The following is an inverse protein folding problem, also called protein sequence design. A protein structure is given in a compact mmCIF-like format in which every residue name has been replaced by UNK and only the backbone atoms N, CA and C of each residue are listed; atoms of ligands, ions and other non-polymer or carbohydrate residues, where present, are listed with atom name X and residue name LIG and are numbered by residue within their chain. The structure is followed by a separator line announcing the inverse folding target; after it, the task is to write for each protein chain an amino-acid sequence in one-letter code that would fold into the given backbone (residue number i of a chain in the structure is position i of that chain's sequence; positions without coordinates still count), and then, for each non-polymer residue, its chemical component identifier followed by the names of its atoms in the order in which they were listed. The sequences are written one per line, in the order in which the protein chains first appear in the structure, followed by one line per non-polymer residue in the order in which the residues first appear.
data_IF_755534292375
#
_entry.id   IF_755534292375
#
_cell.length_a   1.000
_cell.length_b   1.000
_cell.length_c   1.000
_cell.angle_alpha   90.00
_cell.angle_beta   90.00
_cell.angle_gamma   90.00
#
_symmetry.space_group_name_H-M   'P 1'
#
loop_
_entity.id
_entity.type
_entity.pdbx_description
1 polymer ?
#
# COMPACT_ATOMS: atom_id res chain seq x y z
N UNK A 1 -8.63 40.85 30.09
CA UNK A 1 -7.69 39.78 29.17
C UNK A 1 -7.88 38.49 30.01
N UNK A 2 -8.43 37.83 28.75
CA UNK A 2 -8.22 36.42 29.02
C UNK A 2 -7.59 35.73 27.32
N UNK A 3 -6.46 34.97 27.54
CA UNK A 3 -5.92 34.52 26.36
C UNK A 3 -6.46 32.88 26.09
N UNK A 4 -7.28 32.66 25.70
CA UNK A 4 -8.04 31.46 24.74
C UNK A 4 -6.69 30.94 24.27
N UNK A 5 -5.88 30.37 24.24
CA UNK A 5 -5.16 29.81 23.42
C UNK A 5 -5.85 28.22 22.77
N UNK A 6 -6.40 28.80 21.47
CA UNK A 6 -6.98 27.36 20.99
C UNK A 6 -5.59 26.58 20.18
N UNK A 7 -5.88 25.88 21.03
CA UNK A 7 -4.72 24.38 20.30
C UNK A 7 -4.92 24.22 18.70
N UNK A 8 -4.47 24.31 17.87
CA UNK A 8 -4.63 23.92 16.73
C UNK A 8 -4.42 22.52 16.61
N UNK A 9 -5.16 21.55 16.51
CA UNK A 9 -5.46 20.27 16.26
C UNK A 9 -5.11 19.56 14.75
N UNK A 10 -3.88 19.07 15.00
CA UNK A 10 -3.55 18.64 13.75
C UNK A 10 -3.99 17.62 13.08
N UNK A 11 -5.04 17.97 12.19
CA UNK A 11 -5.66 17.10 11.22
C UNK A 11 -4.79 16.63 10.32
N UNK A 12 -4.67 15.12 10.73
CA UNK A 12 -4.13 13.93 9.38
C UNK A 12 -3.88 15.04 8.21
N UNK A 13 -3.33 14.67 7.42
CA UNK A 13 -3.60 14.98 5.67
C UNK A 13 -4.42 13.87 5.15
N UNK A 14 -5.67 14.51 4.72
CA UNK A 14 -6.86 13.97 3.65
C UNK A 14 -6.27 13.09 3.02
N UNK A 15 -6.37 11.87 2.93
CA UNK A 15 -5.63 10.25 1.94
C UNK A 15 -6.91 10.54 0.70
N UNK A 16 -6.62 11.43 0.03
CA UNK A 16 -7.16 11.71 -0.76
C UNK A 16 -7.54 11.43 -2.19
N UNK A 17 -6.30 10.79 -2.94
CA UNK A 17 -5.95 9.69 -3.64
C UNK A 17 -5.27 8.54 -3.48
N UNK A 18 -6.22 7.32 -3.16
CA UNK A 18 -5.79 5.81 -3.02
C UNK A 18 -6.47 5.13 -4.50
N UNK A 19 -5.27 5.01 -5.61
CA UNK A 19 -5.41 4.05 -6.29
C UNK A 19 -5.64 2.86 -5.93
N UNK A 20 -6.21 1.69 -6.50
CA UNK A 20 -5.82 0.33 -5.91
C UNK A 20 -6.32 -0.79 -7.22
N UNK A 21 -5.36 -1.81 -7.31
CA UNK A 21 -5.04 -2.63 -7.72
C UNK A 21 -4.93 -4.08 -7.24
N UNK A 22 -5.46 -4.72 -8.20
CA UNK A 22 -5.55 -6.43 -7.77
C UNK A 22 -4.94 -6.88 -9.01
N UNK A 23 -3.57 -7.73 -8.40
CA UNK A 23 -3.20 -8.36 -10.14
C UNK A 23 -3.26 -10.11 -9.42
N UNK A 24 -3.22 -11.04 -10.60
CA UNK A 24 -3.33 -12.64 -10.76
C UNK A 24 -2.06 -12.56 -11.25
N UNK A 25 -1.39 -13.96 -10.75
CA UNK A 25 0.12 -14.30 -11.32
C UNK A 25 -0.35 -15.55 -12.13
N UNK A 26 -0.38 -14.88 -13.85
CA UNK A 26 -0.96 -16.19 -14.95
C UNK A 26 1.11 -16.64 -15.12
N UNK A 27 0.46 -17.83 -15.33
CA UNK A 27 1.67 -18.99 -15.79
C UNK A 27 1.87 -18.69 -17.09
N UNK A 28 2.17 -18.56 -18.53
CA UNK A 28 1.95 -18.66 -19.41
C UNK A 28 3.44 -19.02 -20.32
N UNK A 29 3.30 -20.25 -21.39
CA UNK A 29 4.08 -20.48 -22.25
C UNK A 29 5.49 -20.76 -21.54
N UNK A 30 6.03 -22.23 -21.79
CA UNK A 30 7.24 -22.70 -21.40
C UNK A 30 8.82 -21.95 -22.14
N UNK A 31 9.57 -21.97 -20.96
CA UNK A 31 10.71 -21.21 -21.26
C UNK A 31 11.63 -22.28 -21.32
N UNK A 32 12.12 -23.06 -22.70
CA UNK A 32 13.11 -23.89 -22.63
C UNK A 32 14.29 -23.82 -22.28
N UNK A 33 15.01 -22.78 -22.47
CA UNK A 33 16.49 -22.78 -21.86
C UNK A 33 16.45 -22.29 -20.69
N UNK A 34 15.29 -21.91 -19.52
CA UNK A 34 14.95 -21.41 -18.18
C UNK A 34 14.62 -22.75 -17.37
N UNK A 35 14.25 -23.52 -18.26
CA UNK A 35 13.83 -24.71 -17.79
C UNK A 35 12.60 -24.48 -16.85
N UNK A 36 11.64 -23.53 -17.27
CA UNK A 36 10.60 -22.77 -16.59
C UNK A 36 9.35 -22.07 -17.05
N UNK A 37 8.10 -22.33 -16.68
CA UNK A 37 7.59 -21.59 -17.28
C UNK A 37 7.37 -19.84 -17.14
N UNK A 38 7.38 -18.72 -17.74
CA UNK A 38 7.17 -17.47 -17.43
C UNK A 38 5.92 -16.95 -16.64
N UNK A 39 5.80 -16.34 -15.87
CA UNK A 39 5.18 -16.32 -14.86
C UNK A 39 4.41 -14.58 -15.20
N UNK A 40 3.33 -13.76 -15.37
CA UNK A 40 3.02 -12.67 -15.81
C UNK A 40 2.25 -12.18 -14.81
N UNK A 41 2.22 -11.02 -14.14
CA UNK A 41 1.12 -10.18 -13.54
C UNK A 41 0.42 -9.57 -14.66
N UNK A 42 -0.85 -10.34 -14.29
CA UNK A 42 -2.37 -9.58 -14.83
C UNK A 42 -3.15 -8.59 -14.02
N UNK A 43 -3.64 -7.51 -14.43
CA UNK A 43 -4.38 -6.79 -13.74
C UNK A 43 -5.92 -7.81 -13.93
N UNK A 44 -6.51 -7.88 -12.50
CA UNK A 44 -7.88 -8.48 -12.82
C UNK A 44 -9.33 -7.26 -12.60
N UNK A 45 -10.46 -7.57 -12.58
CA UNK A 45 -11.75 -6.54 -12.84
C UNK A 45 -11.79 -6.89 -11.09
N UNK A 46 -11.22 -7.56 -10.28
CA UNK A 46 -11.34 -7.25 -8.62
C UNK A 46 -11.40 -6.20 -8.00
N UNK A 47 -12.14 -5.54 -6.81
CA UNK A 47 -11.56 -4.32 -6.15
C UNK A 47 -11.45 -4.56 -4.57
N UNK A 48 -10.33 -3.79 -4.15
CA UNK A 48 -9.91 -3.86 -3.01
C UNK A 48 -11.33 -2.65 -2.37
N UNK A 49 -11.61 -3.14 -1.70
CA UNK A 49 -12.95 -2.26 -1.04
C UNK A 49 -12.12 -0.72 -0.19
N UNK A 50 -12.72 0.35 -0.83
CA UNK A 50 -12.18 1.46 0.04
C UNK A 50 -12.27 1.65 1.29
N UNK A 51 -12.89 1.09 1.86
CA UNK A 51 -12.39 0.88 3.77
C UNK A 51 -11.41 0.00 4.28
N UNK A 52 -11.23 -1.16 3.69
CA UNK A 52 -9.90 -1.79 3.55
C UNK A 52 -8.52 -1.40 2.93
N UNK A 53 -8.54 -0.62 1.89
CA UNK A 53 -7.65 0.50 1.24
C UNK A 53 -7.39 1.60 2.20
N UNK A 54 -7.76 2.48 2.46
CA UNK A 54 -7.76 3.24 4.11
C UNK A 54 -7.29 2.87 5.32
N UNK A 55 -7.63 1.93 5.63
CA UNK A 55 -6.95 1.32 7.04
C UNK A 55 -5.54 0.87 6.44
N UNK A 56 -5.24 -0.23 5.24
CA UNK A 56 -3.99 -0.23 4.97
C UNK A 56 -2.92 0.85 4.61
N UNK A 57 -3.66 1.92 3.96
CA UNK A 57 -2.83 3.47 4.09
C UNK A 57 -2.18 3.97 5.11
N UNK A 58 -3.45 3.93 6.30
CA UNK A 58 -3.08 4.35 7.38
C UNK A 58 -2.01 3.89 8.17
N UNK A 59 -1.90 2.62 8.08
CA UNK A 59 -1.07 1.19 8.83
C UNK A 59 -0.02 1.79 8.13
N UNK A 60 -0.39 1.73 6.92
CA UNK A 60 0.95 2.21 5.81
C UNK A 60 2.07 3.41 6.44
N UNK A 61 1.38 4.46 6.70
CA UNK A 61 1.85 6.09 7.45
C UNK A 61 2.27 5.63 8.63
N UNK A 62 1.74 5.36 9.56
CA UNK A 62 2.02 5.47 10.76
C UNK A 62 3.31 3.90 10.92
N UNK A 63 3.35 3.21 9.67
CA UNK A 63 4.59 2.42 9.99
C UNK A 63 6.20 3.08 9.21
N UNK A 64 5.63 3.97 8.59
CA UNK A 64 6.50 4.78 7.74
C UNK A 64 7.17 6.12 8.60
N UNK A 65 5.93 6.34 9.50
CA UNK A 65 6.21 7.72 10.80
C UNK A 65 7.44 6.64 11.81
N UNK A 66 6.88 5.90 12.04
CA UNK A 66 7.69 4.98 13.19
C UNK A 66 9.02 4.60 12.90
N UNK A 67 8.87 4.56 11.38
CA UNK A 67 10.31 4.40 11.24
C UNK A 67 11.37 5.21 10.71
N UNK A 68 10.80 6.53 11.19
CA UNK A 68 11.69 7.57 10.68
C UNK A 68 12.00 8.54 9.71
N UNK A 69 10.33 8.18 8.16
CA UNK A 69 10.52 8.65 7.62
C UNK A 69 9.29 9.27 7.24
N UNK A 70 8.75 9.76 8.68
CA UNK A 70 7.58 11.05 8.73
C UNK A 70 7.80 11.89 7.59
N UNK A 71 9.24 12.48 7.32
CA UNK A 71 9.57 13.76 6.01
C UNK A 71 8.86 13.20 4.92
N UNK A 72 8.59 12.20 4.47
CA UNK A 72 8.23 11.48 3.11
C UNK A 72 6.81 11.74 3.43
N UNK A 73 5.99 12.23 4.18
CA UNK A 73 4.13 12.07 4.39
C UNK A 73 4.29 13.26 4.29
N UNK A 74 3.68 13.93 3.57
CA UNK A 74 3.00 15.51 3.26
C UNK A 74 1.88 15.77 2.42
N UNK A 75 1.06 16.57 1.89
CA UNK A 75 0.20 16.78 1.32
C UNK A 75 0.06 16.47 -0.64
N UNK A 76 1.13 16.36 -0.41
CA UNK A 76 1.15 15.82 -2.18
C UNK A 76 1.70 14.12 -2.70
N UNK A 77 1.18 13.81 -1.50
CA UNK A 77 2.09 12.39 -1.72
C UNK A 77 0.36 11.82 -2.59
N UNK A 78 1.05 10.42 -3.18
CA UNK A 78 0.01 9.53 -3.84
C UNK A 78 0.03 8.43 -3.33
N UNK A 79 -0.85 7.63 -3.22
CA UNK A 79 -1.23 5.95 -2.62
C UNK A 79 -1.34 5.04 -3.38
N UNK A 80 -1.09 4.25 -3.54
CA UNK A 80 -1.41 2.51 -3.92
C UNK A 80 -1.38 1.70 -3.18
N UNK A 81 -2.71 1.17 -3.48
CA UNK A 81 -2.92 -0.42 -2.72
C UNK A 81 -2.92 -1.26 -3.56
N UNK A 82 -2.06 -2.55 -3.20
CA UNK A 82 -1.88 -3.81 -4.18
C UNK A 82 -1.97 -4.78 -3.57
N UNK A 83 -2.36 -5.77 -4.70
CA UNK A 83 -2.37 -7.42 -3.97
C UNK A 83 -2.23 -8.26 -5.59
N UNK A 84 -0.98 -9.49 -5.32
CA UNK A 84 -0.80 -10.23 -6.44
C UNK A 84 -1.69 -11.42 -5.94
N UNK A 85 -2.47 -11.75 -4.97
CA UNK A 85 -3.17 -12.72 -4.79
C UNK A 85 -4.88 -12.74 -4.74
N UNK A 86 -4.82 -12.39 -6.41
CA UNK A 86 -6.59 -11.99 -6.67
C UNK A 86 -7.20 -13.93 -6.59
N UNK A 87 -6.31 -14.64 -6.60
CA UNK A 87 -6.72 -16.10 -6.66
C UNK A 87 -7.53 -16.36 -4.82
N UNK A 88 -6.78 -15.74 -3.99
CA UNK A 88 -7.37 -15.97 -2.58
C UNK A 88 -8.45 -15.25 -1.94
N UNK A 89 -9.18 -15.55 -1.46
CA UNK A 89 -10.06 -14.65 -0.74
C UNK A 89 -9.41 -13.75 -0.19
N UNK A 90 -10.04 -12.30 0.11
CA UNK A 90 -9.48 -10.84 0.30
C UNK A 90 -8.91 -11.22 1.57
N UNK A 91 -9.43 -11.98 2.75
CA UNK A 91 -8.71 -12.21 4.39
C UNK A 91 -7.35 -12.90 3.82
N UNK A 92 -7.27 -13.41 2.71
CA UNK A 92 -6.31 -14.35 3.18
C UNK A 92 -4.77 -13.42 1.90
N UNK A 93 -5.59 -12.77 1.77
CA UNK A 93 -4.10 -11.89 0.43
C UNK A 93 -3.21 -11.63 1.57
N UNK A 94 -2.14 -11.06 0.51
CA UNK A 94 -0.91 -10.55 1.08
C UNK A 94 -1.01 -9.26 0.39
N UNK A 95 -1.28 -7.34 1.16
CA UNK A 95 -0.80 -6.68 0.61
C UNK A 95 0.42 -5.43 0.25
N UNK A 96 0.06 -4.91 -0.72
CA UNK A 96 1.39 -3.60 -0.77
C UNK A 96 0.87 -2.61 -0.58
N UNK A 97 1.68 -1.55 0.12
CA UNK A 97 0.97 -0.08 0.08
C UNK A 97 2.45 0.46 -0.28
N UNK A 98 2.42 1.54 -1.24
CA UNK A 98 3.34 2.22 -1.94
C UNK A 98 2.74 3.98 -1.64
N UNK A 99 3.74 4.47 -1.52
CA UNK A 99 3.91 6.08 -1.12
C UNK A 99 4.63 6.68 -2.54
N UNK A 100 3.64 7.66 -3.06
CA UNK A 100 4.10 7.93 -4.49
C UNK A 100 4.53 9.28 -4.28
N UNK A 101 5.83 9.75 -4.51
CA UNK A 101 6.31 10.93 -4.72
C UNK A 101 6.54 11.87 -5.99
N UNK A 102 5.51 13.06 -6.15
CA UNK A 102 5.86 14.04 -7.29
C UNK A 102 6.63 13.93 -8.12
N UNK A 103 8.01 14.48 -7.08
CA UNK A 103 9.42 14.69 -7.38
C UNK A 103 9.87 13.46 -7.88
N UNK A 104 8.97 11.89 -7.91
CA UNK A 104 9.76 11.00 -8.48
C UNK A 104 10.37 10.06 -7.12
N UNK A 105 10.49 8.48 -7.32
CA UNK A 105 10.74 7.68 -5.93
C UNK A 105 9.55 7.33 -5.20
N UNK A 106 9.35 6.15 -4.62
CA UNK A 106 8.93 5.06 -4.19
C UNK A 106 9.09 4.84 -2.87
N UNK A 107 7.94 4.60 -1.82
CA UNK A 107 8.85 3.75 -0.63
C UNK A 107 7.34 3.09 -0.42
N UNK A 108 7.73 1.75 -0.01
CA UNK A 108 6.69 0.58 -0.43
C UNK A 108 6.80 0.02 1.09
N UNK A 109 5.85 -0.53 1.68
CA UNK A 109 5.32 -1.18 2.53
C UNK A 109 4.78 -2.65 2.30
N UNK A 110 5.73 -3.29 2.18
CA UNK A 110 5.70 -4.90 1.69
C UNK A 110 4.96 -6.19 2.64
N UNK A 111 4.27 -6.57 1.78
CA UNK A 111 3.79 -7.77 2.83
C UNK A 111 2.90 -7.75 4.13
N UNK A 112 1.76 -6.66 3.82
CA UNK A 112 1.04 -6.58 4.74
C UNK A 112 -0.03 -7.26 4.79
N UNK A 113 -0.22 -7.76 6.02
CA UNK A 113 -1.30 -9.14 6.47
C UNK A 113 -2.36 -8.49 7.49
N UNK A 114 -3.75 -8.74 6.89
CA UNK A 114 -4.48 -8.43 7.54
C UNK A 114 -5.53 -9.48 8.45
N UNK A 115 -6.14 -9.03 9.69
CA UNK A 115 -7.27 -10.01 10.06
C UNK A 115 -8.53 -9.63 10.29
N UNK A 116 -9.39 -9.74 9.92
CA UNK A 116 -10.90 -9.32 9.72
C UNK A 116 -10.54 -7.96 8.75
N UNK A 117 -9.63 -7.76 7.84
CA UNK A 117 -9.80 -6.81 7.26
C UNK A 117 -8.89 -5.39 7.96
N UNK A 118 -8.37 -6.11 9.28
CA UNK A 118 -7.52 -5.11 10.13
C UNK A 118 -6.07 -5.59 9.90
N UNK A 119 -5.32 -4.74 9.20
CA UNK A 119 -3.41 -4.70 9.04
C UNK A 119 -3.00 -5.13 10.37
N UNK A 120 -2.34 -5.69 10.70
CA UNK A 120 -1.43 -6.54 12.06
C UNK A 120 -0.02 -6.89 11.99
N UNK A 121 0.20 -6.80 10.23
CA UNK A 121 2.03 -7.71 10.41
C UNK A 121 2.79 -7.18 8.32
N UNK A 122 3.51 -6.64 8.93
CA UNK A 122 4.35 -6.36 7.62
C UNK A 122 5.92 -7.13 7.43
N UNK A 123 6.02 -7.17 6.18
CA UNK A 123 7.66 -7.81 5.76
C UNK A 123 8.82 -6.76 5.62
N UNK A 124 8.42 -5.32 6.27
CA UNK A 124 9.30 -4.48 5.59
C UNK A 124 9.20 -3.42 4.51
N UNK A 125 10.27 -2.54 4.57
CA UNK A 125 10.30 -1.10 3.45
C UNK A 125 10.64 -2.01 2.26
N UNK A 126 10.93 -1.45 1.13
CA UNK A 126 11.39 -1.25 -0.38
C UNK A 126 11.03 0.47 -0.58
N UNK A 127 12.53 0.63 -1.24
CA UNK A 127 12.72 1.70 -1.90
C UNK A 127 12.97 2.00 -3.83
N UNK A 128 12.24 2.28 -4.30
CA UNK A 128 12.73 2.02 -6.04
C UNK A 128 12.78 4.13 -6.39
N UNK A 129 13.62 4.00 -7.14
CA UNK A 129 13.97 5.24 -6.91
C UNK A 129 13.92 5.47 -9.29
#
# INVERSE_FOLDING_TARGET
MHITSTQQVEVAPEVDMITTTVFNVETRGYNWIKNAYNKHLVETSEQITAGLAKRLVRFAQRQIEESGFSALVDDKIRWSVETTDAHLKPSDRIYHVTLHRPEGGELILNGIMTDHGHPFLHHGFSVEI
#
